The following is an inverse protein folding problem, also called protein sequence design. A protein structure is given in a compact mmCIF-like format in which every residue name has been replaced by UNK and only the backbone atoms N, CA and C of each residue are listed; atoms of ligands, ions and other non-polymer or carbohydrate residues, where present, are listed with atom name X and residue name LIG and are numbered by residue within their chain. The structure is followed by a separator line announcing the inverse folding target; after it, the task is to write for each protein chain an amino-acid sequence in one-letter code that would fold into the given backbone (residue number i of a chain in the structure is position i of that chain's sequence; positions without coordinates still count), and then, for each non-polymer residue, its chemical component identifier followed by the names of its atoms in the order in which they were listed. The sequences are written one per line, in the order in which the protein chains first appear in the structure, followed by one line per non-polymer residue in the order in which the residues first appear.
data_IF_829953908840
#
_entry.id   IF_829953908840
#
_cell.length_a   1.000
_cell.length_b   1.000
_cell.length_c   1.000
_cell.angle_alpha   90.00
_cell.angle_beta   90.00
_cell.angle_gamma   90.00
#
_symmetry.space_group_name_H-M   'P 1'
#
loop_
_entity.id
_entity.type
_entity.pdbx_description
1 polymer ?
2 non-polymer ?
3 non-polymer ?
4 non-polymer ?
5 non-polymer ?
6 non-polymer ?
7 water ?
#
# COMPACT_ATOMS: atom_id res chain seq x y z
N UNK A 1 -11.72 -10.49 -10.94
CA UNK A 1 -12.63 -10.55 -9.84
C UNK A 1 -12.10 -9.69 -8.69
N UNK A 2 -12.63 -9.91 -7.49
CA UNK A 2 -12.35 -9.07 -6.32
C UNK A 2 -10.87 -9.10 -5.94
N UNK A 3 -10.25 -10.28 -5.84
CA UNK A 3 -8.80 -10.34 -5.48
C UNK A 3 -7.97 -9.57 -6.51
N UNK A 4 -8.23 -9.78 -7.80
CA UNK A 4 -7.40 -9.05 -8.79
C UNK A 4 -7.63 -7.57 -8.60
N UNK A 5 -8.87 -7.14 -8.34
CA UNK A 5 -9.10 -5.70 -8.18
C UNK A 5 -8.31 -5.13 -7.02
N UNK A 6 -8.18 -5.91 -5.93
CA UNK A 6 -7.31 -5.47 -4.80
C UNK A 6 -5.86 -5.24 -5.31
N UNK A 7 -5.39 -6.17 -6.15
CA UNK A 7 -4.04 -6.05 -6.75
C UNK A 7 -3.96 -4.80 -7.61
N UNK A 8 -4.99 -4.60 -8.43
CA UNK A 8 -4.99 -3.42 -9.32
C UNK A 8 -4.92 -2.15 -8.51
N UNK A 9 -5.81 -2.03 -7.53
CA UNK A 9 -5.84 -0.80 -6.70
C UNK A 9 -4.51 -0.60 -5.98
N UNK A 10 -4.00 -1.66 -5.39
CA UNK A 10 -2.70 -1.56 -4.68
C UNK A 10 -1.54 -1.14 -5.62
N UNK A 11 -1.62 -1.49 -6.87
CA UNK A 11 -0.57 -1.13 -7.82
C UNK A 11 -0.46 0.37 -8.04
N UNK A 12 -1.49 1.15 -7.81
CA UNK A 12 -1.46 2.63 -7.96
C UNK A 12 -2.34 3.21 -6.86
N UNK A 13 -2.03 2.87 -5.62
CA UNK A 13 -3.00 3.01 -4.53
C UNK A 13 -3.18 4.51 -4.21
N UNK A 14 -2.14 5.33 -4.20
CA UNK A 14 -2.26 6.75 -3.85
C UNK A 14 -3.24 7.39 -4.85
N UNK A 15 -3.08 7.08 -6.13
CA UNK A 15 -3.91 7.67 -7.20
C UNK A 15 -5.37 7.22 -6.99
N UNK A 16 -5.61 5.95 -6.96
CA UNK A 16 -6.96 5.39 -6.79
C UNK A 16 -7.58 5.87 -5.48
N UNK A 17 -6.87 5.91 -4.39
CA UNK A 17 -7.38 6.36 -3.11
C UNK A 17 -7.86 7.79 -3.27
N UNK A 18 -7.04 8.68 -3.79
CA UNK A 18 -7.44 10.09 -3.89
C UNK A 18 -8.60 10.23 -4.85
N UNK A 19 -8.58 9.58 -6.00
CA UNK A 19 -9.65 9.73 -6.99
C UNK A 19 -10.95 9.20 -6.37
N UNK A 20 -10.98 8.09 -5.70
CA UNK A 20 -12.24 7.53 -5.17
C UNK A 20 -12.68 8.39 -4.00
N UNK A 21 -11.79 8.83 -3.16
CA UNK A 21 -12.19 9.68 -2.02
C UNK A 21 -12.75 11.01 -2.55
N UNK A 22 -12.14 11.62 -3.58
CA UNK A 22 -12.71 12.85 -4.18
C UNK A 22 -14.05 12.55 -4.82
N UNK A 23 -14.26 11.41 -5.42
CA UNK A 23 -15.58 11.08 -5.99
C UNK A 23 -16.57 10.99 -4.86
N UNK A 24 -16.22 10.48 -3.70
CA UNK A 24 -17.13 10.43 -2.51
C UNK A 24 -17.42 11.86 -2.05
N UNK A 25 -16.44 12.69 -1.84
CA UNK A 25 -16.60 14.04 -1.29
C UNK A 25 -17.44 14.88 -2.25
N UNK A 26 -17.27 14.68 -3.55
CA UNK A 26 -17.99 15.51 -4.53
C UNK A 26 -19.44 14.98 -4.67
N UNK A 27 -19.67 13.71 -4.64
CA UNK A 27 -21.02 13.10 -4.71
C UNK A 27 -21.86 13.42 -3.50
N UNK A 28 -21.24 13.62 -2.37
CA UNK A 28 -21.87 13.86 -1.06
C UNK A 28 -21.25 15.05 -0.36
N UNK A 29 -21.60 16.27 -0.81
CA UNK A 29 -20.93 17.43 -0.27
C UNK A 29 -21.08 17.62 1.23
N UNK A 30 -22.22 17.19 1.80
CA UNK A 30 -22.45 17.32 3.26
C UNK A 30 -21.34 16.50 3.97
N UNK A 31 -20.82 15.47 3.33
CA UNK A 31 -19.76 14.62 3.96
C UNK A 31 -18.48 15.40 4.26
N UNK A 32 -18.22 16.52 3.59
CA UNK A 32 -17.27 17.54 4.15
C UNK A 32 -17.84 18.27 5.39
N UNK A 33 -18.53 17.58 6.32
CA UNK A 33 -18.84 17.99 7.71
C UNK A 33 -17.82 17.26 8.58
N UNK A 34 -17.42 16.09 8.10
CA UNK A 34 -16.43 15.19 8.74
C UNK A 34 -15.00 15.72 8.50
N UNK A 35 -14.82 16.83 7.75
CA UNK A 35 -13.49 17.27 7.21
C UNK A 35 -13.30 18.79 7.00
N UNK A 36 -13.07 19.55 8.07
CA UNK A 36 -13.04 21.04 8.04
C UNK A 36 -11.88 21.57 7.16
N UNK A 37 -10.75 20.87 7.11
CA UNK A 37 -9.51 21.28 6.39
C UNK A 37 -9.70 21.15 4.87
N UNK A 38 -10.78 20.52 4.40
CA UNK A 38 -10.99 20.31 2.94
C UNK A 38 -11.98 21.32 2.34
N UNK A 39 -12.65 22.06 3.19
CA UNK A 39 -13.67 23.04 2.75
C UNK A 39 -12.99 24.11 1.86
N UNK A 40 -13.66 24.49 0.76
CA UNK A 40 -13.28 25.58 -0.14
C UNK A 40 -12.05 25.27 -0.96
N UNK A 41 -11.75 23.98 -1.16
CA UNK A 41 -10.61 23.54 -1.97
C UNK A 41 -11.06 22.68 -3.14
N UNK A 42 -10.48 22.94 -4.31
CA UNK A 42 -10.72 22.14 -5.52
C UNK A 42 -9.95 20.81 -5.38
N UNK A 43 -10.29 19.84 -6.19
CA UNK A 43 -9.62 18.55 -6.19
C UNK A 43 -8.09 18.74 -6.29
N UNK A 44 -7.62 19.58 -7.20
CA UNK A 44 -6.16 19.73 -7.43
C UNK A 44 -5.51 20.28 -6.15
N UNK A 45 -6.17 21.20 -5.47
CA UNK A 45 -5.62 21.78 -4.22
C UNK A 45 -5.59 20.65 -3.18
N UNK A 46 -6.63 19.82 -3.08
CA UNK A 46 -6.60 18.73 -2.07
C UNK A 46 -5.45 17.76 -2.37
N UNK A 47 -5.23 17.44 -3.63
CA UNK A 47 -4.14 16.51 -3.98
C UNK A 47 -2.79 17.16 -3.57
N UNK A 48 -2.69 18.51 -3.50
CA UNK A 48 -1.44 19.24 -3.14
C UNK A 48 -1.18 19.12 -1.64
N UNK A 49 -2.20 18.80 -0.84
CA UNK A 49 -2.13 18.89 0.64
C UNK A 49 -1.61 17.54 1.15
N UNK A 50 -0.48 17.55 1.84
CA UNK A 50 0.21 16.32 2.28
C UNK A 50 -0.76 15.55 3.16
N UNK A 51 -1.53 16.27 4.00
CA UNK A 51 -2.48 15.61 4.94
C UNK A 51 -3.47 14.80 4.11
N UNK A 52 -4.01 15.46 3.10
CA UNK A 52 -5.06 14.86 2.26
C UNK A 52 -4.55 13.54 1.70
N UNK A 53 -3.38 13.57 1.07
CA UNK A 53 -2.87 12.33 0.47
C UNK A 53 -2.49 11.31 1.53
N UNK A 54 -1.84 11.73 2.62
CA UNK A 54 -1.29 10.72 3.56
C UNK A 54 -2.47 9.97 4.17
N UNK A 55 -3.47 10.75 4.62
CA UNK A 55 -4.70 10.26 5.29
C UNK A 55 -5.50 9.39 4.29
N UNK A 56 -5.88 9.91 3.12
CA UNK A 56 -6.64 9.10 2.11
C UNK A 56 -5.89 7.77 1.88
N UNK A 57 -4.56 7.82 1.77
CA UNK A 57 -3.84 6.56 1.47
C UNK A 57 -3.96 5.61 2.65
N UNK A 58 -3.91 6.12 3.87
CA UNK A 58 -3.94 5.25 5.07
C UNK A 58 -5.34 4.60 5.15
N UNK A 59 -6.41 5.33 4.76
CA UNK A 59 -7.79 4.77 4.67
C UNK A 59 -7.83 3.62 3.69
N UNK A 60 -7.22 3.80 2.51
CA UNK A 60 -7.31 2.76 1.47
C UNK A 60 -6.32 1.63 1.79
N UNK A 61 -5.20 1.95 2.47
CA UNK A 61 -4.26 0.87 2.84
C UNK A 61 -5.06 -0.11 3.72
N UNK A 62 -5.80 0.41 4.71
CA UNK A 62 -6.62 -0.44 5.62
C UNK A 62 -7.77 -1.07 4.84
N UNK A 63 -8.50 -0.29 4.02
CA UNK A 63 -9.62 -0.92 3.29
C UNK A 63 -9.18 -2.11 2.47
N UNK A 64 -8.03 -1.99 1.81
CA UNK A 64 -7.53 -3.10 0.96
C UNK A 64 -7.10 -4.30 1.83
N UNK A 65 -6.60 -4.05 3.04
CA UNK A 65 -6.33 -5.18 3.95
C UNK A 65 -7.64 -5.85 4.36
N UNK A 66 -8.68 -5.06 4.64
CA UNK A 66 -9.98 -5.63 5.08
C UNK A 66 -10.57 -6.43 3.92
N UNK A 67 -10.50 -5.88 2.70
CA UNK A 67 -10.92 -6.60 1.50
C UNK A 67 -10.11 -7.92 1.35
N UNK A 68 -8.77 -7.83 1.52
CA UNK A 68 -7.89 -8.99 1.31
C UNK A 68 -8.17 -10.09 2.31
N UNK A 69 -8.55 -9.72 3.52
CA UNK A 69 -8.84 -10.69 4.60
C UNK A 69 -10.26 -11.26 4.50
N UNK A 70 -11.10 -10.69 3.65
CA UNK A 70 -12.48 -11.16 3.47
C UNK A 70 -12.51 -12.54 2.83
N UNK A 71 -13.54 -13.34 3.11
CA UNK A 71 -13.92 -14.49 2.26
C UNK A 71 -15.16 -14.17 1.46
N UNK A 72 -15.22 -14.41 0.13
CA UNK A 72 -16.49 -14.21 -0.62
C UNK A 72 -17.12 -12.83 -0.33
N UNK A 73 -16.28 -11.82 -0.26
CA UNK A 73 -16.60 -10.42 -0.02
C UNK A 73 -17.23 -10.23 1.37
N UNK A 74 -16.99 -11.14 2.30
CA UNK A 74 -17.50 -10.98 3.67
C UNK A 74 -16.35 -10.61 4.58
N UNK A 75 -16.29 -9.38 5.09
CA UNK A 75 -15.16 -8.99 5.92
C UNK A 75 -15.12 -9.73 7.25
N UNK A 76 -13.95 -9.79 7.89
CA UNK A 76 -13.83 -10.31 9.26
C UNK A 76 -14.48 -9.40 10.29
N UNK A 77 -15.16 -10.06 11.21
CA UNK A 77 -15.76 -9.34 12.36
C UNK A 77 -14.69 -8.56 13.13
N UNK A 78 -13.46 -9.05 13.14
CA UNK A 78 -12.40 -8.35 13.88
C UNK A 78 -12.05 -7.03 13.17
N UNK A 79 -12.11 -7.04 11.86
CA UNK A 79 -11.84 -5.80 11.10
C UNK A 79 -13.00 -4.80 11.28
N UNK A 80 -14.24 -5.25 11.37
CA UNK A 80 -15.38 -4.33 11.64
C UNK A 80 -15.23 -3.72 13.03
N UNK A 81 -14.84 -4.52 14.01
CA UNK A 81 -14.70 -4.06 15.41
C UNK A 81 -13.62 -2.96 15.41
N UNK A 82 -12.48 -3.23 14.76
CA UNK A 82 -11.39 -2.23 14.68
C UNK A 82 -12.00 -0.92 14.13
N UNK A 83 -12.69 -0.98 13.01
CA UNK A 83 -13.25 0.26 12.40
C UNK A 83 -14.26 0.96 13.31
N UNK A 84 -15.07 0.25 14.06
CA UNK A 84 -16.04 0.93 14.96
C UNK A 84 -15.31 1.59 16.13
N UNK A 85 -14.28 0.91 16.68
CA UNK A 85 -13.58 1.33 17.94
C UNK A 85 -12.43 2.32 17.69
N UNK A 86 -12.13 2.67 16.44
CA UNK A 86 -11.11 3.72 16.20
C UNK A 86 -11.64 5.08 16.68
N UNK A 87 -10.83 5.81 17.45
CA UNK A 87 -11.14 7.12 18.06
C UNK A 87 -11.44 8.15 16.96
N UNK A 88 -10.92 7.96 15.75
CA UNK A 88 -11.17 8.79 14.54
C UNK A 88 -12.60 8.64 14.02
N UNK A 89 -13.22 7.50 14.30
CA UNK A 89 -14.55 7.13 13.75
C UNK A 89 -15.63 7.36 14.80
N UNK A 90 -15.33 8.05 15.90
CA UNK A 90 -16.25 8.22 17.04
C UNK A 90 -17.59 8.83 16.60
N UNK A 91 -17.60 9.81 15.69
CA UNK A 91 -18.87 10.50 15.35
C UNK A 91 -19.62 9.81 14.21
N UNK A 92 -19.18 8.67 13.74
CA UNK A 92 -19.70 8.16 12.44
C UNK A 92 -20.87 7.17 12.57
N UNK A 93 -21.60 7.01 11.47
CA UNK A 93 -22.67 6.01 11.36
C UNK A 93 -22.48 5.23 10.10
N UNK A 94 -23.22 4.15 9.97
CA UNK A 94 -23.08 3.25 8.83
C UNK A 94 -23.35 4.01 7.52
N UNK A 95 -24.21 5.03 7.52
CA UNK A 95 -24.51 5.79 6.30
C UNK A 95 -23.25 6.43 5.71
N UNK A 96 -22.30 6.83 6.55
CA UNK A 96 -21.02 7.42 6.09
C UNK A 96 -20.30 6.42 5.20
N UNK A 97 -20.22 5.18 5.70
CA UNK A 97 -19.56 4.08 4.99
C UNK A 97 -20.33 3.66 3.75
N UNK A 98 -21.63 3.53 3.87
CA UNK A 98 -22.49 3.21 2.70
C UNK A 98 -22.11 4.18 1.57
N UNK A 99 -22.10 5.48 1.86
CA UNK A 99 -21.86 6.51 0.82
C UNK A 99 -20.47 6.35 0.20
N UNK A 100 -19.46 6.07 1.01
CA UNK A 100 -18.13 5.84 0.45
C UNK A 100 -18.16 4.70 -0.57
N UNK A 101 -18.84 3.61 -0.23
CA UNK A 101 -18.88 2.46 -1.12
C UNK A 101 -19.77 2.71 -2.34
N UNK A 102 -20.84 3.51 -2.22
CA UNK A 102 -21.60 3.87 -3.44
C UNK A 102 -20.67 4.61 -4.40
N UNK A 103 -19.93 5.60 -3.90
CA UNK A 103 -18.98 6.35 -4.73
C UNK A 103 -17.92 5.43 -5.36
N UNK A 104 -17.39 4.52 -4.56
CA UNK A 104 -16.37 3.59 -5.04
C UNK A 104 -16.92 2.75 -6.20
N UNK A 105 -18.11 2.23 -6.02
CA UNK A 105 -18.73 1.37 -7.05
C UNK A 105 -19.01 2.20 -8.31
N UNK A 106 -19.55 3.41 -8.13
CA UNK A 106 -19.81 4.32 -9.26
C UNK A 106 -18.51 4.59 -10.02
N UNK A 107 -17.43 4.91 -9.30
CA UNK A 107 -16.11 5.18 -9.91
C UNK A 107 -15.71 3.96 -10.75
N UNK A 108 -15.86 2.78 -10.18
CA UNK A 108 -15.40 1.56 -10.89
C UNK A 108 -16.24 1.37 -12.17
N UNK A 109 -17.56 1.59 -12.10
CA UNK A 109 -18.48 1.43 -13.26
C UNK A 109 -18.06 2.39 -14.37
N UNK A 110 -17.69 3.62 -14.00
CA UNK A 110 -17.32 4.73 -14.92
C UNK A 110 -15.93 4.57 -15.48
N UNK A 111 -15.11 3.72 -14.87
CA UNK A 111 -13.67 3.63 -15.28
C UNK A 111 -13.55 2.89 -16.64
N UNK A 112 -12.50 3.04 -17.36
CA UNK A 112 -12.52 2.14 -18.55
C UNK A 112 -12.35 0.64 -18.25
N UNK A 113 -12.40 0.22 -16.99
CA UNK A 113 -11.65 -0.98 -16.52
C UNK A 113 -12.57 -2.09 -16.00
N UNK A 114 -12.06 -3.33 -16.06
CA UNK A 114 -12.83 -4.56 -15.77
C UNK A 114 -12.82 -4.85 -14.26
N UNK A 115 -13.08 -3.80 -13.48
CA UNK A 115 -13.33 -4.01 -12.05
C UNK A 115 -14.59 -4.87 -11.91
N UNK A 116 -14.62 -5.63 -10.85
CA UNK A 116 -15.80 -6.48 -10.49
C UNK A 116 -16.68 -5.62 -9.57
N UNK A 117 -17.40 -4.68 -10.17
CA UNK A 117 -18.11 -3.67 -9.39
C UNK A 117 -19.23 -4.33 -8.56
N UNK A 118 -19.82 -5.43 -9.03
CA UNK A 118 -20.88 -6.10 -8.22
C UNK A 118 -20.28 -6.61 -6.91
N UNK A 119 -19.09 -7.18 -6.99
CA UNK A 119 -18.37 -7.66 -5.75
C UNK A 119 -18.06 -6.54 -4.77
N UNK A 120 -17.60 -5.39 -5.26
CA UNK A 120 -17.36 -4.22 -4.39
C UNK A 120 -18.70 -3.76 -3.73
N UNK A 121 -19.75 -3.73 -4.53
CA UNK A 121 -21.05 -3.32 -3.99
C UNK A 121 -21.43 -4.25 -2.84
N UNK A 122 -21.33 -5.56 -3.09
CA UNK A 122 -21.66 -6.54 -2.06
C UNK A 122 -20.73 -6.42 -0.85
N UNK A 123 -19.41 -6.29 -1.11
CA UNK A 123 -18.48 -6.07 0.02
C UNK A 123 -18.91 -4.86 0.86
N UNK A 124 -19.24 -3.74 0.22
CA UNK A 124 -19.65 -2.58 1.00
C UNK A 124 -20.91 -2.86 1.83
N UNK A 125 -21.89 -3.54 1.26
CA UNK A 125 -23.10 -3.89 2.02
C UNK A 125 -22.70 -4.77 3.21
N UNK A 126 -21.87 -5.77 2.96
CA UNK A 126 -21.43 -6.70 4.02
C UNK A 126 -20.59 -5.98 5.07
N UNK A 127 -19.78 -4.99 4.67
CA UNK A 127 -19.04 -4.23 5.67
C UNK A 127 -20.04 -3.43 6.51
N UNK A 128 -20.98 -2.72 5.85
CA UNK A 128 -21.97 -1.93 6.64
C UNK A 128 -22.73 -2.82 7.62
N UNK A 129 -23.10 -4.03 7.23
CA UNK A 129 -23.78 -5.01 8.10
C UNK A 129 -22.87 -5.35 9.27
N UNK A 130 -21.60 -5.61 8.97
CA UNK A 130 -20.66 -5.99 10.02
C UNK A 130 -20.40 -4.83 10.98
N UNK A 131 -20.27 -3.59 10.46
CA UNK A 131 -20.10 -2.41 11.32
C UNK A 131 -21.34 -2.28 12.26
N UNK A 132 -22.55 -2.40 11.70
CA UNK A 132 -23.78 -2.35 12.52
C UNK A 132 -23.72 -3.40 13.63
N UNK A 133 -23.34 -4.63 13.27
CA UNK A 133 -23.27 -5.78 14.19
C UNK A 133 -22.27 -5.44 15.31
N UNK A 134 -21.17 -4.84 14.92
CA UNK A 134 -20.10 -4.44 15.84
C UNK A 134 -20.50 -3.25 16.70
N UNK A 135 -21.62 -2.55 16.44
CA UNK A 135 -22.12 -1.51 17.37
C UNK A 135 -22.12 -0.11 16.79
N UNK A 136 -21.82 0.05 15.52
CA UNK A 136 -22.00 1.37 14.87
C UNK A 136 -23.50 1.65 14.67
N UNK A 137 -23.94 2.88 14.98
CA UNK A 137 -25.34 3.33 14.77
C UNK A 137 -25.59 3.67 13.31
N UNK B 1 4.43 -12.56 13.29
CA UNK B 1 5.27 -13.26 12.33
C UNK B 1 5.25 -12.58 10.99
N UNK B 2 5.57 -13.31 9.95
CA UNK B 2 5.80 -12.75 8.61
C UNK B 2 4.49 -12.20 8.02
N UNK B 3 3.37 -12.91 8.21
CA UNK B 3 2.08 -12.41 7.64
C UNK B 3 1.72 -11.10 8.34
N UNK B 4 1.82 -11.08 9.67
CA UNK B 4 1.51 -9.83 10.39
C UNK B 4 2.40 -8.71 9.93
N UNK B 5 3.69 -9.01 9.68
CA UNK B 5 4.61 -7.96 9.21
C UNK B 5 4.16 -7.40 7.85
N UNK B 6 3.71 -8.24 6.97
CA UNK B 6 3.12 -7.73 5.68
C UNK B 6 1.97 -6.78 5.99
N UNK B 7 1.11 -7.17 6.95
CA UNK B 7 -0.02 -6.31 7.30
C UNK B 7 0.47 -4.99 7.85
N UNK B 8 1.45 -5.02 8.75
CA UNK B 8 2.01 -3.82 9.35
C UNK B 8 2.59 -2.94 8.25
N UNK B 9 3.42 -3.48 7.38
CA UNK B 9 4.02 -2.65 6.34
C UNK B 9 2.96 -2.06 5.40
N UNK B 10 2.02 -2.88 4.95
CA UNK B 10 0.93 -2.42 4.07
C UNK B 10 0.14 -1.30 4.75
N UNK B 11 -0.04 -1.36 6.05
CA UNK B 11 -0.87 -0.38 6.75
C UNK B 11 -0.36 1.00 6.59
N UNK B 12 0.94 1.14 6.41
CA UNK B 12 1.58 2.47 6.26
C UNK B 12 2.60 2.32 5.16
N UNK B 13 2.21 1.80 4.02
CA UNK B 13 3.20 1.35 3.01
C UNK B 13 4.04 2.50 2.55
N UNK B 14 3.43 3.64 2.23
CA UNK B 14 4.18 4.82 1.72
C UNK B 14 5.37 5.10 2.66
N UNK B 15 5.09 5.22 3.94
CA UNK B 15 6.03 5.69 4.99
C UNK B 15 7.12 4.64 5.14
N UNK B 16 6.74 3.40 5.26
CA UNK B 16 7.75 2.32 5.45
C UNK B 16 8.61 2.24 4.19
N UNK B 17 8.00 2.22 3.04
CA UNK B 17 8.72 2.07 1.74
C UNK B 17 9.73 3.16 1.67
N UNK B 18 9.38 4.43 1.86
CA UNK B 18 10.35 5.52 1.74
C UNK B 18 11.46 5.37 2.78
N UNK B 19 11.12 5.05 4.01
CA UNK B 19 12.14 5.01 5.07
C UNK B 19 13.09 3.82 4.86
N UNK B 20 12.57 2.69 4.40
CA UNK B 20 13.45 1.54 4.16
C UNK B 20 14.30 1.81 2.93
N UNK B 21 13.74 2.38 1.90
CA UNK B 21 14.52 2.64 0.66
C UNK B 21 15.61 3.66 0.93
N UNK B 22 15.33 4.66 1.73
CA UNK B 22 16.31 5.69 2.06
C UNK B 22 17.41 5.03 2.90
N UNK B 23 17.12 4.12 3.76
CA UNK B 23 18.15 3.39 4.54
C UNK B 23 19.02 2.59 3.58
N UNK B 24 18.43 1.98 2.59
CA UNK B 24 19.18 1.27 1.51
C UNK B 24 20.07 2.24 0.78
N UNK B 25 19.54 3.34 0.26
CA UNK B 25 20.35 4.24 -0.55
C UNK B 25 21.47 4.86 0.28
N UNK B 26 21.26 5.16 1.55
CA UNK B 26 22.27 5.77 2.41
C UNK B 26 23.32 4.74 2.88
N UNK B 27 22.94 3.49 3.07
CA UNK B 27 23.89 2.43 3.45
C UNK B 27 24.79 2.13 2.23
N UNK B 28 24.24 2.15 1.03
CA UNK B 28 24.95 1.69 -0.21
C UNK B 28 24.90 2.83 -1.20
N UNK B 29 25.69 3.88 -1.02
CA UNK B 29 25.56 5.05 -1.85
C UNK B 29 25.78 4.86 -3.36
N UNK B 30 26.54 3.84 -3.70
CA UNK B 30 26.72 3.51 -5.14
C UNK B 30 25.37 3.14 -5.76
N UNK B 31 24.46 2.55 -4.98
CA UNK B 31 23.15 2.10 -5.50
C UNK B 31 22.31 3.31 -5.93
N UNK B 32 22.46 4.46 -5.29
CA UNK B 32 21.64 5.66 -5.62
C UNK B 32 21.93 6.11 -7.06
N UNK B 33 23.15 5.91 -7.54
CA UNK B 33 23.52 6.34 -8.90
C UNK B 33 22.65 5.75 -10.00
N UNK B 34 22.10 4.55 -9.77
CA UNK B 34 21.05 3.92 -10.61
C UNK B 34 19.89 4.92 -10.81
N UNK B 35 19.64 5.83 -9.86
CA UNK B 35 18.45 6.75 -9.85
C UNK B 35 18.88 8.23 -10.07
N UNK B 36 19.01 8.64 -11.33
CA UNK B 36 19.67 9.93 -11.70
C UNK B 36 18.94 11.11 -11.06
N UNK B 37 17.59 11.02 -10.94
CA UNK B 37 16.69 12.06 -10.37
C UNK B 37 16.89 12.21 -8.87
N UNK B 38 17.47 11.20 -8.21
CA UNK B 38 17.61 11.25 -6.75
C UNK B 38 18.98 11.79 -6.31
N UNK B 39 19.94 11.79 -7.21
CA UNK B 39 21.28 12.32 -6.87
C UNK B 39 21.22 13.76 -6.36
N UNK B 40 21.97 14.05 -5.31
CA UNK B 40 22.12 15.43 -4.80
C UNK B 40 20.99 15.88 -3.91
N UNK B 41 20.10 14.98 -3.54
CA UNK B 41 18.95 15.32 -2.70
C UNK B 41 19.00 14.62 -1.33
N UNK B 42 18.67 15.39 -0.29
CA UNK B 42 18.55 14.92 1.10
C UNK B 42 17.34 13.98 1.18
N UNK B 43 17.25 13.25 2.29
CA UNK B 43 16.09 12.39 2.57
C UNK B 43 14.79 13.23 2.56
N UNK B 44 14.78 14.42 3.15
CA UNK B 44 13.52 15.24 3.24
C UNK B 44 13.21 15.80 1.86
N UNK B 45 14.17 16.10 1.01
CA UNK B 45 13.78 16.52 -0.35
C UNK B 45 13.23 15.34 -1.13
N UNK B 46 13.80 14.16 -0.97
CA UNK B 46 13.21 12.97 -1.65
C UNK B 46 11.78 12.70 -1.16
N UNK B 47 11.54 12.82 0.13
CA UNK B 47 10.20 12.56 0.74
C UNK B 47 9.19 13.62 0.28
N UNK B 48 9.66 14.72 -0.27
CA UNK B 48 8.82 15.79 -0.84
C UNK B 48 8.48 15.55 -2.32
N UNK B 49 9.05 14.54 -2.94
CA UNK B 49 8.88 14.30 -4.39
C UNK B 49 7.88 13.15 -4.56
N UNK B 50 6.75 13.48 -5.20
CA UNK B 50 5.74 12.45 -5.52
C UNK B 50 6.42 11.32 -6.32
N UNK B 51 7.33 11.63 -7.25
CA UNK B 51 7.95 10.58 -8.11
C UNK B 51 8.78 9.60 -7.26
N UNK B 52 9.37 10.07 -6.15
CA UNK B 52 10.15 9.22 -5.24
C UNK B 52 9.19 8.32 -4.47
N UNK B 53 8.15 8.93 -3.91
CA UNK B 53 7.19 8.16 -3.10
C UNK B 53 6.48 7.17 -3.98
N UNK B 54 6.14 7.56 -5.22
CA UNK B 54 5.36 6.62 -6.07
C UNK B 54 6.25 5.43 -6.46
N UNK B 55 7.47 5.64 -6.94
CA UNK B 55 8.29 4.49 -7.34
C UNK B 55 8.55 3.65 -6.12
N UNK B 56 8.83 4.29 -5.01
CA UNK B 56 9.27 3.48 -3.85
C UNK B 56 8.08 2.68 -3.31
N UNK B 57 6.88 3.25 -3.31
CA UNK B 57 5.74 2.45 -2.83
C UNK B 57 5.43 1.33 -3.83
N UNK B 58 5.59 1.56 -5.11
CA UNK B 58 5.35 0.49 -6.11
C UNK B 58 6.35 -0.66 -5.93
N UNK B 59 7.61 -0.33 -5.66
CA UNK B 59 8.61 -1.37 -5.37
C UNK B 59 8.10 -2.20 -4.18
N UNK B 60 7.78 -1.53 -3.11
CA UNK B 60 7.35 -2.20 -1.87
C UNK B 60 6.00 -2.93 -2.05
N UNK B 61 5.05 -2.39 -2.83
CA UNK B 61 3.80 -3.13 -3.08
C UNK B 61 4.15 -4.48 -3.73
N UNK B 62 5.03 -4.42 -4.76
CA UNK B 62 5.35 -5.64 -5.47
C UNK B 62 6.07 -6.61 -4.50
N UNK B 63 6.96 -6.09 -3.65
CA UNK B 63 7.66 -6.97 -2.69
C UNK B 63 6.63 -7.62 -1.75
N UNK B 64 5.60 -6.85 -1.33
CA UNK B 64 4.57 -7.41 -0.40
C UNK B 64 3.69 -8.42 -1.11
N UNK B 65 3.38 -8.20 -2.39
CA UNK B 65 2.63 -9.22 -3.16
C UNK B 65 3.44 -10.53 -3.13
N UNK B 66 4.71 -10.41 -3.54
CA UNK B 66 5.60 -11.60 -3.60
C UNK B 66 5.65 -12.25 -2.22
N UNK B 67 5.80 -11.47 -1.17
CA UNK B 67 5.83 -12.01 0.21
C UNK B 67 4.53 -12.71 0.56
N UNK B 68 3.40 -12.11 0.19
CA UNK B 68 2.07 -12.70 0.53
C UNK B 68 1.87 -14.03 -0.19
N UNK B 69 2.33 -14.13 -1.45
CA UNK B 69 2.20 -15.36 -2.26
C UNK B 69 3.24 -16.42 -1.92
N UNK B 70 4.25 -16.08 -1.09
CA UNK B 70 5.28 -17.05 -0.65
C UNK B 70 4.62 -18.12 0.21
N UNK B 71 5.28 -19.28 0.31
CA UNK B 71 5.01 -20.32 1.33
C UNK B 71 6.22 -20.38 2.28
N UNK B 72 6.12 -20.21 3.64
CA UNK B 72 7.34 -20.42 4.49
C UNK B 72 8.56 -19.60 3.95
N UNK B 73 8.32 -18.39 3.55
CA UNK B 73 9.28 -17.37 3.12
C UNK B 73 9.93 -17.81 1.81
N UNK B 74 9.33 -18.70 1.04
CA UNK B 74 9.86 -19.18 -0.26
C UNK B 74 8.97 -18.56 -1.34
N UNK B 75 9.51 -17.62 -2.12
CA UNK B 75 8.74 -17.01 -3.13
C UNK B 75 8.48 -17.92 -4.32
N UNK B 76 7.45 -17.59 -5.09
CA UNK B 76 7.15 -18.33 -6.34
C UNK B 76 8.19 -18.07 -7.43
N UNK B 77 8.63 -19.10 -8.16
CA UNK B 77 9.52 -18.91 -9.33
C UNK B 77 8.91 -17.95 -10.33
N UNK B 78 7.57 -17.97 -10.49
CA UNK B 78 6.90 -17.10 -11.49
C UNK B 78 7.09 -15.63 -11.08
N UNK B 79 7.00 -15.32 -9.80
CA UNK B 79 7.27 -13.95 -9.31
C UNK B 79 8.75 -13.54 -9.53
N UNK B 80 9.70 -14.42 -9.18
CA UNK B 80 11.13 -14.16 -9.48
C UNK B 80 11.28 -13.84 -10.98
N UNK B 81 10.65 -14.62 -11.85
CA UNK B 81 10.81 -14.39 -13.32
C UNK B 81 10.25 -13.00 -13.62
N UNK B 82 9.06 -12.71 -13.10
CA UNK B 82 8.43 -11.39 -13.38
C UNK B 82 9.45 -10.29 -13.02
N UNK B 83 10.11 -10.38 -11.87
CA UNK B 83 11.09 -9.34 -11.47
C UNK B 83 12.25 -9.31 -12.46
N UNK B 84 12.76 -10.46 -12.84
CA UNK B 84 13.89 -10.47 -13.82
C UNK B 84 13.49 -9.84 -15.17
N UNK B 85 12.24 -10.05 -15.62
CA UNK B 85 11.70 -9.78 -16.99
C UNK B 85 11.12 -8.36 -17.06
N UNK B 86 11.21 -7.61 -15.96
CA UNK B 86 10.94 -6.15 -15.96
C UNK B 86 12.13 -5.41 -16.63
N UNK B 87 11.81 -4.59 -17.63
CA UNK B 87 12.75 -3.74 -18.40
C UNK B 87 13.68 -2.95 -17.45
N UNK B 88 13.10 -2.08 -16.62
CA UNK B 88 13.83 -1.12 -15.73
C UNK B 88 14.66 -1.93 -14.73
N UNK B 89 14.45 -3.25 -14.64
CA UNK B 89 15.47 -4.10 -13.97
C UNK B 89 16.39 -4.72 -15.01
N UNK B 90 16.55 -4.18 -16.19
CA UNK B 90 17.50 -4.80 -17.15
C UNK B 90 18.91 -4.61 -16.62
N UNK B 91 19.14 -3.47 -15.96
CA UNK B 91 20.48 -3.21 -15.39
C UNK B 91 20.71 -4.12 -14.19
N UNK B 92 19.62 -4.51 -13.52
CA UNK B 92 19.58 -4.97 -12.10
C UNK B 92 20.27 -6.33 -11.96
N UNK B 93 20.91 -6.53 -10.81
CA UNK B 93 21.55 -7.83 -10.54
C UNK B 93 21.15 -8.25 -9.13
N UNK B 94 21.48 -9.48 -8.76
CA UNK B 94 21.02 -10.04 -7.49
C UNK B 94 21.58 -9.19 -6.35
N UNK B 95 22.79 -8.66 -6.49
CA UNK B 95 23.39 -7.90 -5.38
C UNK B 95 22.55 -6.68 -5.02
N UNK B 96 21.83 -6.10 -5.97
CA UNK B 96 21.02 -4.90 -5.70
C UNK B 96 19.90 -5.33 -4.74
N UNK B 97 19.30 -6.49 -5.02
CA UNK B 97 18.21 -7.02 -4.15
C UNK B 97 18.74 -7.44 -2.79
N UNK B 98 19.90 -8.08 -2.77
CA UNK B 98 20.50 -8.53 -1.50
C UNK B 98 20.74 -7.32 -0.60
N UNK B 99 21.34 -6.26 -1.13
CA UNK B 99 21.59 -5.02 -0.35
C UNK B 99 20.23 -4.44 0.15
N UNK B 100 19.21 -4.43 -0.69
CA UNK B 100 17.90 -3.89 -0.23
C UNK B 100 17.40 -4.71 0.97
N UNK B 101 17.52 -6.04 0.87
CA UNK B 101 17.06 -6.89 1.99
C UNK B 101 17.95 -6.72 3.20
N UNK B 102 19.26 -6.50 3.05
CA UNK B 102 20.08 -6.24 4.24
C UNK B 102 19.58 -4.95 4.91
N UNK B 103 19.32 -3.91 4.12
CA UNK B 103 18.83 -2.64 4.72
C UNK B 103 17.47 -2.84 5.41
N UNK B 104 16.65 -3.65 4.79
CA UNK B 104 15.29 -3.91 5.34
C UNK B 104 15.42 -4.60 6.69
N UNK B 105 16.21 -5.66 6.74
CA UNK B 105 16.42 -6.39 7.99
C UNK B 105 17.02 -5.49 9.07
N UNK B 106 18.01 -4.68 8.74
CA UNK B 106 18.62 -3.80 9.76
C UNK B 106 17.55 -2.80 10.23
N UNK B 107 16.74 -2.26 9.35
CA UNK B 107 15.72 -1.28 9.73
C UNK B 107 14.75 -1.95 10.71
N UNK B 108 14.37 -3.18 10.42
CA UNK B 108 13.41 -3.91 11.31
C UNK B 108 14.06 -4.13 12.67
N UNK B 109 15.32 -4.58 12.68
CA UNK B 109 16.05 -4.83 13.93
C UNK B 109 16.07 -3.54 14.75
N UNK B 110 16.34 -2.40 14.15
CA UNK B 110 16.54 -1.10 14.85
C UNK B 110 15.22 -0.45 15.25
N UNK B 111 14.13 -0.94 14.74
CA UNK B 111 12.81 -0.28 14.90
C UNK B 111 12.27 -0.58 16.29
N UNK B 112 11.37 0.19 16.79
CA UNK B 112 10.89 -0.27 18.14
C UNK B 112 10.26 -1.68 18.15
N UNK B 113 10.02 -2.31 16.99
CA UNK B 113 8.79 -3.14 16.81
C UNK B 113 9.13 -4.61 16.65
N UNK B 114 8.18 -5.48 16.89
CA UNK B 114 8.39 -6.95 16.88
C UNK B 114 8.19 -7.53 15.47
N UNK B 115 8.90 -6.98 14.52
CA UNK B 115 8.99 -7.58 13.18
C UNK B 115 9.73 -8.90 13.33
N UNK B 116 9.41 -9.84 12.48
CA UNK B 116 10.07 -11.17 12.42
C UNK B 116 11.28 -11.01 11.49
N UNK B 117 12.27 -10.30 11.97
CA UNK B 117 13.43 -9.96 11.12
C UNK B 117 14.14 -11.23 10.59
N UNK B 118 14.18 -12.31 11.33
CA UNK B 118 14.81 -13.60 10.90
C UNK B 118 14.09 -14.10 9.65
N UNK B 119 12.76 -13.98 9.61
CA UNK B 119 11.99 -14.46 8.42
C UNK B 119 12.24 -13.53 7.21
N UNK B 120 12.33 -12.22 7.42
CA UNK B 120 12.62 -11.31 6.31
C UNK B 120 14.03 -11.59 5.74
N UNK B 121 14.96 -11.95 6.62
CA UNK B 121 16.34 -12.28 6.21
C UNK B 121 16.29 -13.54 5.31
N UNK B 122 15.58 -14.57 5.73
CA UNK B 122 15.43 -15.80 4.95
C UNK B 122 14.69 -15.55 3.64
N UNK B 123 13.62 -14.77 3.70
CA UNK B 123 12.85 -14.43 2.48
C UNK B 123 13.78 -13.77 1.46
N UNK B 124 14.53 -12.78 1.90
CA UNK B 124 15.50 -12.12 1.05
C UNK B 124 16.47 -13.07 0.41
N UNK B 125 17.04 -13.97 1.22
CA UNK B 125 17.96 -14.98 0.66
C UNK B 125 17.23 -15.82 -0.39
N UNK B 126 16.02 -16.26 -0.04
CA UNK B 126 15.29 -17.14 -0.96
C UNK B 126 14.89 -16.41 -2.24
N UNK B 127 14.59 -15.14 -2.13
CA UNK B 127 14.20 -14.35 -3.32
C UNK B 127 15.45 -14.18 -4.21
N UNK B 128 16.58 -13.84 -3.61
CA UNK B 128 17.84 -13.71 -4.38
C UNK B 128 18.19 -15.03 -5.09
N UNK B 129 18.05 -16.15 -4.39
CA UNK B 129 18.30 -17.48 -4.99
C UNK B 129 17.39 -17.63 -6.22
N UNK B 130 16.12 -17.30 -6.04
CA UNK B 130 15.11 -17.49 -7.09
C UNK B 130 15.38 -16.57 -8.28
N UNK B 131 15.81 -15.35 -8.03
CA UNK B 131 16.17 -14.39 -9.10
C UNK B 131 17.35 -14.96 -9.89
N UNK B 132 18.35 -15.53 -9.22
CA UNK B 132 19.49 -16.11 -9.95
C UNK B 132 18.99 -17.26 -10.84
N UNK B 133 18.11 -18.09 -10.30
CA UNK B 133 17.54 -19.25 -11.02
C UNK B 133 16.76 -18.74 -12.23
N UNK B 134 16.11 -17.56 -12.10
CA UNK B 134 15.25 -17.00 -13.17
C UNK B 134 16.14 -16.22 -14.15
N UNK B 135 17.45 -16.27 -13.97
CA UNK B 135 18.41 -15.78 -14.99
C UNK B 135 19.01 -14.41 -14.67
N UNK B 136 18.72 -13.86 -13.49
CA UNK B 136 19.35 -12.57 -13.08
C UNK B 136 20.84 -12.83 -12.79
N UNK B 137 21.72 -11.93 -13.28
CA UNK B 137 23.18 -12.05 -13.02
C UNK B 137 23.48 -11.39 -11.68
#
# INVERSE_FOLDING_TARGET
GFKQDIATLRGDLRTYAQDIFLAFLNKYPDEKRNFKNYVGKSDQELKSMAKFGDHTEKVFNLMMEVADRATDCVPLASDASTLVQMKQHSGLTTGNFEKLFVALVEYMRASGQSFDSQSWDRFGKNLVSALSSAGMK
GFKQDIATLRGDLRTYAQDIFLAFLNKYPDEKRNFKNYVGKSDQELKSMAKFGDHTEKVFNLMMEVADRATDCVPLASDASTLVQMKQHSGLTTGNFEKLFVALVEYMRASGQSFDSQSWDRFGKNLVSALSSAGMK
#
